data_IF_864208547772
#
_entry.id   IF_864208547772
#
_cell.length_a   1.000
_cell.length_b   1.000
_cell.length_c   1.000
_cell.angle_alpha   90.00
_cell.angle_beta   90.00
_cell.angle_gamma   90.00
#
_symmetry.space_group_name_H-M   'P 1'
#
loop_
_entity.id
_entity.type
_entity.pdbx_description
1 polymer ?
#
# COMPACT_ATOMS: atom_id res chain seq x y z
N UNK A 1 -9.71 -1.47 -20.88
CA UNK A 1 -9.79 -2.39 -19.01
C UNK A 1 -8.07 -1.74 -18.99
N UNK A 2 -7.72 -1.44 -17.79
CA UNK A 2 -6.13 -1.49 -17.27
C UNK A 2 -5.77 -2.15 -17.03
N UNK A 3 -4.90 -3.18 -17.49
CA UNK A 3 -4.06 -4.39 -16.43
C UNK A 3 -4.09 -4.26 -15.29
N UNK A 4 -4.06 -5.07 -14.23
CA UNK A 4 -3.86 -4.81 -12.81
C UNK A 4 -2.24 -4.34 -12.85
N UNK A 5 -1.69 -4.97 -13.21
CA UNK A 5 -0.48 -4.35 -13.16
C UNK A 5 -0.11 -2.95 -13.28
N UNK A 6 -0.50 -2.76 -14.22
CA UNK A 6 -0.66 -0.84 -14.64
C UNK A 6 -1.01 -0.09 -13.28
N UNK A 7 -2.32 -0.70 -12.42
CA UNK A 7 -2.79 -0.24 -11.34
C UNK A 7 -1.73 -0.39 -10.49
N UNK A 8 -1.16 -1.46 -10.48
CA UNK A 8 -0.23 -1.49 -8.56
C UNK A 8 1.15 -0.64 -9.39
N UNK A 9 1.64 -0.84 -10.57
CA UNK A 9 2.82 0.25 -10.79
C UNK A 9 2.33 2.01 -10.64
N UNK A 10 1.07 1.95 -10.71
CA UNK A 10 0.93 3.22 -10.89
C UNK A 10 0.43 3.88 -8.92
N UNK A 11 0.37 2.69 -8.34
CA UNK A 11 0.66 2.89 -7.02
C UNK A 11 2.16 2.81 -6.11
N UNK A 12 3.09 2.09 -7.66
CA UNK A 12 4.23 2.07 -7.05
C UNK A 12 5.01 3.26 -7.29
N UNK A 13 4.60 3.82 -8.02
CA UNK A 13 4.98 5.87 -8.18
C UNK A 13 4.04 6.50 -7.58
N UNK A 14 2.86 6.15 -6.82
CA UNK A 14 2.29 7.18 -5.92
C UNK A 14 3.64 7.05 -4.37
N UNK A 15 3.45 5.72 -4.12
CA UNK A 15 4.49 5.69 -2.96
C UNK A 15 5.97 6.42 -3.06
N UNK A 16 6.40 6.08 -4.24
CA UNK A 16 7.77 7.32 -4.63
C UNK A 16 7.12 8.40 -4.42
N UNK A 17 6.55 8.85 -5.40
CA UNK A 17 6.25 10.54 -5.14
C UNK A 17 6.27 10.94 -3.81
N UNK A 18 5.05 10.56 -3.02
CA UNK A 18 4.81 10.61 -1.73
C UNK A 18 5.85 10.54 -0.90
N UNK A 19 6.81 9.30 -0.39
CA UNK A 19 8.20 9.69 0.17
C UNK A 19 9.02 10.68 -0.17
N UNK A 20 9.06 10.84 -1.44
CA UNK A 20 10.30 11.99 -1.88
C UNK A 20 10.02 13.07 -1.58
N UNK A 21 8.40 13.64 -1.94
CA UNK A 21 7.71 14.87 -0.92
C UNK A 21 8.03 15.03 0.50
N UNK A 22 7.64 13.78 0.97
CA UNK A 22 7.75 13.95 2.56
C UNK A 22 9.25 13.96 3.07
N UNK A 23 10.20 13.24 2.35
CA UNK A 23 11.64 13.44 2.46
C UNK A 23 12.19 15.10 2.76
N UNK A 24 11.48 15.64 1.34
CA UNK A 24 11.55 17.29 1.13
C UNK A 24 11.14 18.12 2.53
N UNK A 25 9.84 17.64 2.94
CA UNK A 25 8.73 18.61 3.88
C UNK A 25 9.45 18.40 4.79
N UNK A 26 10.50 16.83 5.86
CA UNK A 26 10.66 17.05 6.52
C UNK A 26 12.24 17.70 7.26
N UNK A 27 13.09 17.37 5.46
CA UNK A 27 14.69 18.50 5.54
C UNK A 27 15.49 17.48 6.35
N UNK A 28 14.72 16.59 7.23
CA UNK A 28 16.61 15.51 7.73
C UNK A 28 16.33 13.88 7.39
N UNK A 29 14.93 13.26 7.51
CA UNK A 29 14.50 12.18 7.69
C UNK A 29 14.72 11.73 6.26
N UNK A 30 15.06 10.23 6.55
CA UNK A 30 15.39 9.72 5.10
C UNK A 30 14.27 8.42 5.30
N UNK A 31 13.29 8.30 4.26
CA UNK A 31 12.97 6.91 4.46
C UNK A 31 14.01 5.32 3.91
N UNK A 32 13.68 4.68 5.30
CA UNK A 32 14.31 2.90 4.88
C UNK A 32 13.27 2.51 4.25
N UNK A 33 13.49 1.38 3.54
CA UNK A 33 12.91 0.87 2.52
C UNK A 33 13.22 -0.75 3.12
N UNK A 34 12.30 -1.58 3.05
CA UNK A 34 12.28 -3.04 3.44
C UNK A 34 11.42 -3.55 2.38
N UNK A 35 12.04 -4.39 0.98
CA UNK A 35 11.15 -5.06 0.25
C UNK A 35 11.10 -6.34 0.74
N UNK A 36 9.74 -7.16 0.32
CA UNK A 36 9.46 -8.37 0.87
C UNK A 36 8.45 -8.65 -0.34
N UNK A 37 8.58 -10.53 0.05
CA UNK A 37 7.82 -11.46 -0.97
C UNK A 37 6.99 -11.98 -0.09
N UNK A 38 5.27 -12.44 -0.79
CA UNK A 38 4.28 -13.17 0.14
C UNK A 38 4.76 -14.81 -0.22
N UNK A 39 5.02 -15.47 0.75
CA UNK A 39 5.11 -17.06 0.09
C UNK A 39 3.74 -17.45 -0.62
N UNK A 40 2.98 -16.82 -0.87
CA UNK A 40 1.63 -17.31 -1.13
C UNK A 40 1.50 -16.87 -2.73
N UNK A 41 2.10 -15.91 -2.89
CA UNK A 41 1.94 -14.56 -4.10
C UNK A 41 2.02 -13.32 -3.56
N UNK A 42 2.69 -12.27 -4.83
CA UNK A 42 3.08 -11.04 -4.45
C UNK A 42 3.68 -10.61 -3.72
N UNK A 43 4.04 -9.53 -3.21
CA UNK A 43 4.85 -8.40 -2.53
C UNK A 43 4.41 -7.29 -2.03
N UNK A 44 5.58 -6.30 -1.44
CA UNK A 44 4.95 -5.13 -1.25
C UNK A 44 6.82 -4.49 -0.66
N UNK A 45 6.71 -2.96 -0.57
CA UNK A 45 7.78 -2.34 0.06
C UNK A 45 7.61 -1.69 1.19
N UNK A 46 7.79 -1.64 2.17
CA UNK A 46 7.62 -1.42 3.16
C UNK A 46 8.49 0.02 3.90
N UNK A 47 7.97 1.67 3.75
CA UNK A 47 9.08 2.53 3.75
C UNK A 47 8.86 3.16 5.16
N UNK A 48 9.40 3.37 5.81
CA UNK A 48 9.57 4.00 7.20
C UNK A 48 10.63 5.66 7.22
N UNK A 49 9.88 6.39 8.14
CA UNK A 49 10.80 7.62 8.17
C UNK A 49 10.73 7.89 9.94
N UNK A 50 11.52 8.32 10.59
CA UNK A 50 11.71 8.80 11.30
C UNK A 50 12.65 10.13 11.25
N UNK A 51 12.43 11.57 11.60
CA UNK A 51 12.68 12.77 11.14
C UNK A 51 12.63 14.35 12.12
N UNK A 52 12.88 14.83 11.32
CA UNK A 52 12.84 15.87 12.27
C UNK A 52 11.00 17.34 12.62
N UNK A 53 10.16 16.95 11.41
CA UNK A 53 9.15 16.92 11.38
C UNK A 53 8.34 15.76 11.64
N UNK A 54 8.49 14.95 10.86
CA UNK A 54 7.54 13.21 11.49
C UNK A 54 8.38 12.73 12.54
N UNK A 55 8.00 12.51 13.62
CA UNK A 55 8.18 11.41 14.82
C UNK A 55 8.08 9.89 14.20
N UNK A 56 7.30 10.14 13.56
CA UNK A 56 7.69 7.94 13.09
C UNK A 56 6.19 8.59 12.37
N UNK A 57 6.57 7.56 10.57
CA UNK A 57 5.60 7.69 9.29
C UNK A 57 6.23 6.60 8.98
N UNK A 58 4.86 5.85 8.20
CA UNK A 58 4.87 4.46 7.32
C UNK A 58 4.44 5.06 5.99
N UNK A 59 4.83 4.52 5.00
CA UNK A 59 4.50 4.34 3.90
C UNK A 59 4.70 3.32 2.96
N UNK A 60 3.45 2.26 3.05
CA UNK A 60 3.44 1.15 2.97
C UNK A 60 2.50 0.61 1.06
N UNK A 61 3.45 0.05 0.74
CA UNK A 61 2.95 -0.06 -0.67
C UNK A 61 2.87 -1.90 -0.72
N UNK A 62 2.39 -2.29 -1.27
CA UNK A 62 1.71 -4.16 -1.45
C UNK A 62 1.13 -4.41 -2.80
N UNK A 63 1.56 -5.28 -3.36
CA UNK A 63 0.46 -5.97 -4.96
C UNK A 63 0.79 -7.68 -4.48
N UNK A 64 -0.57 -8.20 -3.93
CA UNK A 64 -0.44 -9.41 -3.79
C UNK A 64 -1.78 -10.27 -4.18
N UNK A 65 -1.19 -11.60 -4.72
CA UNK A 65 -2.33 -12.71 -5.39
C UNK A 65 -2.21 -13.65 -5.00
N UNK A 66 -3.19 -14.48 -5.14
CA UNK A 66 -3.24 -16.16 -5.32
C UNK A 66 -5.20 -16.10 -4.87
N UNK A 67 -5.41 -17.59 -4.44
CA UNK A 67 -6.51 -18.43 -4.45
C UNK A 67 -7.08 -17.45 -3.35
N UNK A 68 -8.39 -16.71 -3.40
CA UNK A 68 -9.27 -16.27 -2.40
C UNK A 68 -9.66 -17.44 -1.41
N UNK A 69 -9.76 -16.64 -0.17
CA UNK A 69 -10.24 -17.49 0.88
C UNK A 69 -11.50 -18.11 0.64
N UNK A 70 -11.60 -18.82 1.07
CA UNK A 70 -13.06 -19.41 0.78
C UNK A 70 -14.30 -18.80 1.69
N UNK A 71 -13.63 -18.23 3.12
CA UNK A 71 -15.05 -17.48 3.85
C UNK A 71 -15.26 -16.16 2.84
N UNK A 72 -14.01 -15.83 2.36
CA UNK A 72 -14.26 -14.32 1.54
C UNK A 72 -15.17 -14.99 0.27
N UNK A 73 -14.35 -16.25 -0.97
CA UNK A 73 -15.35 -16.19 -1.67
C UNK A 73 -16.96 -16.00 -1.20
N UNK A 74 -16.72 -17.19 -0.10
CA UNK A 74 -18.79 -17.41 0.46
C UNK A 74 -19.22 -16.49 0.93
N UNK A 75 -18.48 -15.12 1.48
CA UNK A 75 -19.64 -13.64 1.60
C UNK A 75 -19.69 -13.27 0.39
N UNK A 76 -18.90 -13.54 -0.91
CA UNK A 76 -19.02 -12.94 -1.83
C UNK A 76 -19.90 -13.37 -2.83
N UNK A 77 -20.43 -14.28 -2.52
CA UNK A 77 -21.24 -15.20 -3.16
C UNK A 77 -20.45 -15.64 -4.82
N UNK A 78 -19.44 -15.53 -4.47
CA UNK A 78 -18.33 -16.02 -5.86
C UNK A 78 -17.96 -17.73 -5.76
N UNK A 79 -17.60 -18.45 -6.83
CA UNK A 79 -17.31 -19.73 -6.92
C UNK A 79 -15.77 -19.67 -6.15
N UNK A 80 -14.98 -20.77 -5.62
CA UNK A 80 -13.40 -20.64 -6.05
C UNK A 80 -13.01 -19.82 -7.35
N UNK A 81 -12.03 -18.98 -6.89
CA UNK A 81 -11.39 -17.58 -7.41
C UNK A 81 -10.19 -17.50 -6.98
N UNK A 82 -9.39 -17.32 -8.26
CA UNK A 82 -8.16 -16.53 -8.05
C UNK A 82 -8.52 -14.60 -7.17
N UNK A 83 -7.84 -13.61 -6.71
CA UNK A 83 -7.80 -12.29 -5.84
C UNK A 83 -6.44 -11.46 -6.76
N UNK A 84 -6.78 -10.62 -6.94
CA UNK A 84 -5.22 -9.58 -6.96
C UNK A 84 -5.62 -8.61 -5.98
N UNK A 85 -4.29 -8.20 -5.54
CA UNK A 85 -4.93 -6.62 -4.32
C UNK A 85 -3.95 -5.95 -4.33
N UNK A 86 -3.85 -4.88 -4.94
CA UNK A 86 -2.69 -3.95 -4.66
C UNK A 86 -3.17 -2.50 -3.80
N UNK A 87 -2.47 -1.49 -3.27
CA UNK A 87 -2.83 -0.09 -2.72
C UNK A 87 -1.76 0.63 -2.22
N UNK A 88 -1.50 1.52 -1.51
CA UNK A 88 -0.67 2.47 -0.95
C UNK A 88 -1.50 3.07 0.49
N UNK A 89 -0.66 2.55 1.50
CA UNK A 89 -1.21 2.90 3.09
C UNK A 89 -0.18 3.47 3.81
N UNK A 90 -0.58 4.69 4.61
CA UNK A 90 0.11 5.79 5.09
C UNK A 90 -0.78 6.25 6.34
N UNK A 91 0.59 5.88 7.30
CA UNK A 91 0.46 6.81 8.76
C UNK A 91 1.80 7.37 9.13
N UNK A 92 0.96 8.94 9.69
CA UNK A 92 2.38 9.70 9.99
C UNK A 92 1.89 10.81 11.38
N UNK A 93 2.45 10.30 12.03
CA UNK A 93 3.01 10.70 13.49
C UNK A 93 4.09 12.35 13.40
N UNK A 94 3.40 13.33 13.31
CA UNK A 94 4.15 14.82 13.65
C UNK A 94 4.82 14.49 15.18
N UNK A 95 6.20 15.42 15.41
CA UNK A 95 6.48 15.71 16.77
C UNK A 95 5.69 16.85 17.09
N UNK A 96 5.33 17.47 16.32
CA UNK A 96 4.27 18.52 16.89
C UNK A 96 3.04 18.71 17.12
N UNK A 97 2.55 19.14 18.27
CA UNK A 97 0.94 18.77 18.77
C UNK A 97 0.21 19.53 17.52
N UNK A 98 0.70 20.37 17.06
CA UNK A 98 -0.47 21.10 16.55
C UNK A 98 -0.41 20.87 14.92
N UNK A 99 0.44 19.67 14.47
CA UNK A 99 0.47 19.16 13.06
C UNK A 99 0.14 17.60 13.37
N UNK A 100 -1.77 17.41 12.66
CA UNK A 100 -2.03 16.59 12.84
C UNK A 100 -1.60 15.05 12.65
N UNK A 101 -2.09 14.22 13.15
CA UNK A 101 -1.86 13.07 12.54
C UNK A 101 -2.88 12.30 11.47
N UNK A 102 -2.15 11.63 10.38
CA UNK A 102 -2.62 11.81 9.39
C UNK A 102 -2.62 9.60 8.95
N UNK A 103 -4.08 9.14 8.83
CA UNK A 103 -4.36 8.09 8.26
C UNK A 103 -5.00 8.25 6.69
N UNK A 104 -4.12 7.73 5.64
CA UNK A 104 -4.54 7.37 3.91
C UNK A 104 -4.32 5.92 3.73
N UNK A 105 -5.23 5.61 2.59
CA UNK A 105 -5.89 4.26 2.02
C UNK A 105 -5.93 4.13 0.81
N UNK A 106 -5.65 4.19 -0.11
CA UNK A 106 -5.95 3.81 -1.49
C UNK A 106 -5.48 2.77 -2.23
N UNK A 107 -6.68 1.53 -2.51
CA UNK A 107 -6.43 0.58 -2.89
C UNK A 107 -7.31 -0.38 -4.25
N UNK A 108 -7.06 -0.89 -4.64
CA UNK A 108 -8.07 -1.56 -5.64
C UNK A 108 -7.44 -3.50 -5.59
N UNK A 109 -8.68 -3.71 -5.94
CA UNK A 109 -9.15 -5.37 -5.68
C UNK A 109 -9.65 -5.81 -6.98
N UNK A 110 -9.66 -7.16 -7.33
CA UNK A 110 -10.16 -7.63 -8.11
C UNK A 110 -10.17 -9.48 -8.02
N UNK A 111 -10.92 -10.58 -8.81
CA UNK A 111 -11.50 -11.56 -8.62
C UNK A 111 -11.48 -11.95 -9.95
N UNK A 112 -10.68 -13.08 -10.11
CA UNK A 112 -10.64 -14.22 -11.22
C UNK A 112 -12.42 -14.30 -12.00
N UNK A 113 -13.30 -13.89 -11.69
CA UNK A 113 -14.76 -13.83 -11.51
C UNK A 113 -15.13 -12.58 -12.64
N UNK A 114 -14.20 -11.72 -12.12
CA UNK A 114 -14.41 -10.50 -13.02
C UNK A 114 -15.38 -9.15 -12.36
N UNK A 115 -15.20 -9.38 -10.98
CA UNK A 115 -15.73 -8.39 -9.66
C UNK A 115 -14.55 -7.65 -9.34
N UNK A 116 -14.45 -6.31 -9.44
CA UNK A 116 -13.19 -5.52 -9.14
C UNK A 116 -13.95 -3.66 -8.52
N UNK A 117 -12.90 -3.04 -7.97
CA UNK A 117 -13.33 -2.02 -6.83
C UNK A 117 -12.15 -1.34 -6.26
#
# INVERSE_FOLDING_TARGET
>A
MYAKEYVADRFRELQDDICRQLEQADGAGKFREDEWLRPEGGGGRSRVIEGAVIEKGGVMFSAVHGPLPEKIALSMQLPPTDFFATGVSIVLHPHSPMAPIIHMNVRYFETGAGRWW
#
